data_IF_036301756934
#
_entry.id   IF_036301756934
#
_cell.length_a   1.000
_cell.length_b   1.000
_cell.length_c   1.000
_cell.angle_alpha   90.00
_cell.angle_beta   90.00
_cell.angle_gamma   90.00
#
_symmetry.space_group_name_H-M   'P 1'
#
loop_
_entity.id
_entity.type
_entity.pdbx_description
1 polymer ?
#
# COMPACT_ATOMS: atom_id res chain seq x y z
N UNK A 1 -21.16 -13.70 -19.21
CA UNK A 1 -20.07 -13.82 -19.31
C UNK A 1 -19.74 -12.95 -17.52
N UNK A 2 -19.12 -13.83 -16.82
CA UNK A 2 -18.48 -13.75 -15.17
C UNK A 2 -18.03 -12.78 -15.37
N UNK A 3 -18.55 -11.13 -14.26
CA UNK A 3 -17.86 -10.00 -14.02
C UNK A 3 -17.06 -11.04 -13.62
N UNK A 4 -15.27 -9.72 -14.09
CA UNK A 4 -14.27 -9.79 -13.54
C UNK A 4 -14.10 -9.10 -12.13
N UNK A 5 -14.08 -9.51 -10.98
CA UNK A 5 -13.73 -8.73 -9.84
C UNK A 5 -12.02 -9.06 -9.50
N UNK A 6 -11.53 -7.80 -9.22
CA UNK A 6 -9.74 -7.57 -8.68
C UNK A 6 -10.27 -7.40 -7.38
N UNK A 7 -9.56 -8.41 -6.37
CA UNK A 7 -9.29 -7.77 -5.07
C UNK A 7 -7.83 -7.61 -4.71
N UNK A 8 -7.59 -6.48 -4.31
CA UNK A 8 -6.08 -5.88 -3.81
C UNK A 8 -6.14 -5.42 -2.41
N UNK A 9 -5.58 -5.73 -1.46
CA UNK A 9 -5.35 -5.72 -0.30
C UNK A 9 -4.75 -4.08 0.06
N UNK A 10 -5.29 -3.83 1.25
CA UNK A 10 -4.53 -2.49 1.99
C UNK A 10 -2.73 -2.38 2.50
N UNK A 11 -2.15 -1.64 2.16
CA UNK A 11 -0.83 -1.43 2.66
C UNK A 11 -0.88 -0.05 3.55
N UNK A 12 -0.37 -0.56 4.81
CA UNK A 12 0.22 0.31 5.01
C UNK A 12 1.67 0.50 6.20
N UNK A 13 2.71 1.27 5.32
CA UNK A 13 4.01 1.12 5.73
C UNK A 13 4.10 1.83 7.17
N UNK A 14 4.46 0.96 8.45
CA UNK A 14 4.93 1.38 9.72
C UNK A 14 6.81 1.87 9.55
N UNK A 15 7.45 1.77 8.74
CA UNK A 15 8.59 2.22 8.62
C UNK A 15 8.91 1.53 7.22
N UNK A 16 10.23 2.77 6.88
CA UNK A 16 10.79 2.95 5.14
C UNK A 16 11.34 3.74 5.00
N UNK A 17 12.52 2.92 4.32
CA UNK A 17 14.11 3.91 3.70
C UNK A 17 13.73 4.30 2.62
N UNK A 18 13.43 5.15 1.85
CA UNK A 18 13.51 5.36 0.54
C UNK A 18 14.73 4.98 -0.50
N UNK A 19 14.76 4.27 -1.52
CA UNK A 19 15.93 3.55 -2.14
C UNK A 19 15.73 4.21 -4.08
N UNK A 20 16.14 4.93 -4.48
CA UNK A 20 16.85 5.90 -6.03
C UNK A 20 17.38 5.09 -6.75
N UNK A 21 16.88 4.67 -8.04
CA UNK A 21 18.44 4.13 -8.72
C UNK A 21 18.17 4.83 -10.03
N UNK A 22 18.79 4.65 -11.25
CA UNK A 22 19.01 5.20 -12.45
C UNK A 22 17.94 4.24 -13.07
N UNK A 23 17.66 2.94 -12.82
CA UNK A 23 16.31 2.46 -13.23
C UNK A 23 15.46 2.40 -12.38
N UNK A 24 14.43 2.49 -13.00
CA UNK A 24 12.93 2.94 -11.98
C UNK A 24 12.15 1.87 -11.70
N UNK A 25 12.89 0.57 -12.53
CA UNK A 25 12.08 -0.79 -11.88
C UNK A 25 12.53 -0.88 -10.39
N UNK A 26 13.55 -0.55 -10.35
CA UNK A 26 14.48 -0.58 -8.83
C UNK A 26 14.62 0.34 -7.42
N UNK A 27 13.78 1.12 -8.38
CA UNK A 27 13.65 2.39 -7.18
C UNK A 27 12.29 1.99 -6.74
N UNK A 28 12.58 2.44 -5.17
CA UNK A 28 11.24 1.91 -4.23
C UNK A 28 11.31 2.17 -2.58
N UNK A 29 11.39 1.43 -1.60
CA UNK A 29 11.81 1.08 -0.41
C UNK A 29 11.66 -0.25 0.27
N UNK A 30 13.40 0.04 0.99
CA UNK A 30 13.04 -1.30 1.92
C UNK A 30 12.16 -0.63 3.28
N UNK A 31 11.51 -1.45 4.06
CA UNK A 31 10.46 -1.13 5.07
C UNK A 31 9.40 -2.19 5.29
N UNK A 32 8.70 -2.13 6.68
CA UNK A 32 7.82 -3.12 7.41
C UNK A 32 6.62 -2.34 7.48
N UNK A 33 6.01 -3.12 6.84
CA UNK A 33 4.31 -2.79 6.52
C UNK A 33 3.26 -4.01 6.97
N UNK A 34 2.22 -3.62 6.76
CA UNK A 34 0.80 -4.37 6.98
C UNK A 34 0.02 -4.31 5.99
N UNK A 35 0.27 -5.65 5.59
CA UNK A 35 -1.11 -5.87 4.49
C UNK A 35 -2.21 -6.21 5.41
N UNK A 36 -3.26 -5.76 4.71
CA UNK A 36 -4.43 -5.79 5.81
C UNK A 36 -5.88 -5.79 5.09
N UNK A 37 -6.91 -6.51 5.65
CA UNK A 37 -8.28 -6.50 4.92
C UNK A 37 -8.95 -5.57 5.87
N UNK A 38 -10.21 -4.94 5.18
CA UNK A 38 -10.77 -5.47 4.35
C UNK A 38 -10.03 -4.83 2.98
N UNK A 39 -10.15 -5.50 1.71
CA UNK A 39 -9.39 -5.38 0.52
C UNK A 39 -10.28 -4.39 -0.39
N UNK A 40 -9.84 -3.54 -1.08
CA UNK A 40 -10.44 -2.77 -2.26
C UNK A 40 -11.27 -3.83 -3.07
N UNK A 41 -12.16 -4.07 -3.68
CA UNK A 41 -13.08 -4.77 -4.49
C UNK A 41 -13.16 -3.71 -5.69
N UNK A 42 -12.74 -4.38 -6.88
CA UNK A 42 -12.80 -3.46 -8.15
C UNK A 42 -12.99 -4.32 -9.38
N UNK A 43 -14.20 -3.91 -9.80
CA UNK A 43 -14.82 -3.93 -11.21
C UNK A 43 -14.60 -3.44 -12.57
N UNK A 44 -13.19 -4.42 -13.33
CA UNK A 44 -13.08 -3.33 -14.33
C UNK A 44 -13.49 -3.80 -15.63
N UNK A 45 -13.52 -2.54 -16.26
CA UNK A 45 -14.73 -2.62 -17.98
C UNK A 45 -13.97 -2.02 -19.00
N UNK A 46 -13.95 -2.17 -19.88
CA UNK A 46 -13.64 -1.77 -21.39
C UNK A 46 -14.17 -0.62 -21.04
N UNK A 47 -13.40 0.16 -21.89
CA UNK A 47 -13.88 1.99 -22.23
C UNK A 47 -13.16 2.95 -21.65
N UNK A 48 -13.56 4.29 -21.50
CA UNK A 48 -12.26 5.40 -21.83
C UNK A 48 -11.79 4.82 -20.48
N UNK A 49 -10.19 5.47 -19.90
CA UNK A 49 -9.33 5.55 -18.74
C UNK A 49 -9.83 6.44 -17.65
N UNK A 50 -11.42 5.71 -16.52
CA UNK A 50 -11.12 6.66 -15.34
C UNK A 50 -11.20 5.74 -14.19
N UNK A 51 -11.23 6.31 -13.38
CA UNK A 51 -11.63 5.64 -12.05
C UNK A 51 -13.15 6.36 -11.17
N UNK A 52 -13.87 5.44 -10.84
CA UNK A 52 -14.83 5.84 -9.82
C UNK A 52 -14.14 5.21 -8.36
N UNK A 53 -14.62 5.55 -7.12
CA UNK A 53 -14.28 5.72 -5.99
C UNK A 53 -15.76 5.39 -5.06
N UNK A 54 -16.28 4.75 -4.92
CA UNK A 54 -17.71 4.59 -4.19
C UNK A 54 -18.68 5.22 -5.20
N UNK A 55 -18.12 4.83 -6.05
CA UNK A 55 -19.61 5.97 -7.12
C UNK A 55 -19.14 7.27 -7.49
N UNK A 56 -17.60 7.94 -6.86
CA UNK A 56 -17.57 9.19 -7.20
C UNK A 56 -16.13 8.86 -7.93
N UNK A 57 -16.82 9.88 -9.22
CA UNK A 57 -15.48 9.96 -10.35
C UNK A 57 -13.98 10.78 -9.43
N UNK A 58 -12.74 10.04 -9.79
CA UNK A 58 -11.50 10.27 -9.03
C UNK A 58 -10.60 11.21 -10.35
N UNK A 59 -10.06 12.50 -9.61
CA UNK A 59 -8.54 12.47 -10.73
C UNK A 59 -7.97 11.38 -9.98
N UNK A 60 -7.38 10.98 -10.82
CA UNK A 60 -6.14 10.12 -10.44
C UNK A 60 -4.67 10.19 -11.16
N UNK A 61 -3.80 10.90 -10.39
CA UNK A 61 -2.70 11.33 -11.55
C UNK A 61 -2.13 10.41 -12.14
N UNK A 62 -1.65 8.93 -11.58
CA UNK A 62 -1.19 8.00 -12.09
C UNK A 62 -2.11 7.19 -13.86
N UNK A 63 -3.27 8.05 -13.87
CA UNK A 63 -3.85 7.72 -15.14
C UNK A 63 -3.17 8.00 -15.99
N UNK A 64 -2.45 8.94 -16.14
CA UNK A 64 -1.80 9.45 -17.87
C UNK A 64 -0.71 8.29 -18.09
N UNK A 65 -0.26 7.61 -16.93
CA UNK A 65 0.96 6.35 -17.18
C UNK A 65 0.13 5.45 -17.78
N UNK A 66 -0.81 5.03 -17.04
CA UNK A 66 -1.61 3.59 -16.78
C UNK A 66 -2.09 3.54 -17.77
N UNK A 67 -2.95 4.57 -18.70
CA UNK A 67 -4.18 4.58 -19.48
C UNK A 67 -2.66 3.75 -20.61
N UNK A 68 -1.37 4.33 -20.81
CA UNK A 68 -0.54 3.65 -22.00
C UNK A 68 -0.67 1.97 -22.06
N UNK A 69 -1.58 1.22 -21.07
CA UNK A 69 -1.48 -0.33 -21.25
C UNK A 69 -2.63 -0.54 -21.54
N UNK A 70 -3.75 0.02 -21.48
CA UNK A 70 -5.12 -0.16 -22.08
C UNK A 70 -6.29 0.66 -21.77
N UNK A 71 -7.11 0.94 -22.36
CA UNK A 71 -8.43 1.50 -21.99
C UNK A 71 -9.30 0.83 -20.80
N UNK A 72 -9.01 1.05 -19.99
CA UNK A 72 -9.63 0.34 -18.64
C UNK A 72 -10.48 1.76 -17.76
N UNK A 73 -11.85 1.15 -17.62
CA UNK A 73 -12.53 2.21 -16.38
C UNK A 73 -12.65 1.37 -15.11
N UNK A 74 -12.33 1.99 -14.25
CA UNK A 74 -12.06 1.04 -12.90
C UNK A 74 -13.38 1.46 -12.01
N UNK A 75 -14.72 0.45 -11.57
CA UNK A 75 -15.28 0.95 -10.12
C UNK A 75 -15.03 0.32 -8.79
N UNK A 76 -14.63 1.08 -8.16
CA UNK A 76 -13.86 0.80 -6.77
C UNK A 76 -14.71 0.46 -5.66
N UNK A 77 -15.14 -0.36 -4.99
CA UNK A 77 -15.47 -0.71 -3.62
C UNK A 77 -14.72 -0.44 -2.49
N UNK A 78 -14.44 0.05 -1.97
CA UNK A 78 -13.54 0.39 0.00
C UNK A 78 -14.64 0.93 0.92
N UNK A 79 -14.04 0.12 2.04
CA UNK A 79 -14.33 0.57 3.34
C UNK A 79 -13.67 1.76 4.06
N UNK A 80 -12.27 1.54 3.40
CA UNK A 80 -11.24 2.86 3.84
C UNK A 80 -11.66 4.38 2.80
N UNK A 81 -11.47 5.20 3.37
CA UNK A 81 -11.45 6.52 2.77
C UNK A 81 -10.02 6.47 1.42
N UNK A 82 -9.96 6.80 0.64
CA UNK A 82 -8.99 7.57 -0.43
C UNK A 82 -7.77 9.09 0.19
N UNK A 83 -7.14 8.64 0.10
CA UNK A 83 -5.95 9.64 1.02
C UNK A 83 -5.42 9.45 2.07
N UNK A 84 -5.95 8.59 3.32
CA UNK A 84 -5.16 8.93 4.88
C UNK A 84 -4.20 8.05 4.87
N UNK A 85 -3.61 7.01 3.78
CA UNK A 85 -2.24 6.68 4.45
C UNK A 85 -3.00 4.92 4.10
N UNK A 86 -3.69 4.18 3.77
CA UNK A 86 -3.94 2.41 3.39
C UNK A 86 -3.58 2.47 2.51
N UNK A 87 -2.44 3.25 1.51
CA UNK A 87 -2.04 2.40 0.22
C UNK A 87 -2.83 2.53 -0.99
N UNK A 88 -3.83 3.29 -0.96
CA UNK A 88 -4.95 3.14 -2.13
C UNK A 88 -4.34 3.40 -3.44
N UNK A 89 -3.32 4.04 -3.67
CA UNK A 89 -2.87 5.04 -4.79
C UNK A 89 -2.01 3.50 -5.57
N UNK A 90 -1.13 3.06 -4.63
CA UNK A 90 -0.64 1.08 -4.71
C UNK A 90 -1.58 0.18 -5.51
N UNK A 91 -2.70 0.45 -4.48
CA UNK A 91 -3.76 -0.62 -4.98
C UNK A 91 -4.71 -0.35 -5.85
N UNK A 92 -5.23 0.92 -6.21
CA UNK A 92 -5.29 1.34 -7.73
C UNK A 92 -4.55 0.83 -9.09
N UNK A 93 -3.15 1.25 -8.79
CA UNK A 93 -2.48 1.02 -9.56
C UNK A 93 -2.26 -0.18 -9.86
N UNK A 94 -1.99 -0.97 -8.92
CA UNK A 94 -1.96 -2.92 -9.42
C UNK A 94 -2.84 -3.12 -10.05
N UNK A 95 -4.73 -2.86 -9.60
CA UNK A 95 -5.83 -3.17 -9.90
C UNK A 95 -6.09 -3.16 -11.42
N UNK A 96 -5.48 -1.71 -11.77
CA UNK A 96 -5.54 -1.04 -13.57
C UNK A 96 -4.56 -2.06 -14.29
N UNK A 97 -3.20 -2.62 -13.94
CA UNK A 97 -2.51 -3.31 -14.28
C UNK A 97 -3.17 -4.83 -14.19
N UNK A 98 -3.91 -5.20 -13.60
CA UNK A 98 -3.95 -7.04 -13.58
C UNK A 98 -5.35 -6.56 -14.46
N UNK A 99 -6.22 -5.53 -14.55
CA UNK A 99 -7.55 -5.35 -15.38
C UNK A 99 -7.02 -5.35 -17.10
N UNK A 100 -5.86 -4.54 -16.95
CA UNK A 100 -5.40 -4.83 -18.11
C UNK A 100 -5.01 -5.73 -18.80
N UNK A 101 -4.10 -6.78 -18.11
CA UNK A 101 -3.77 -7.75 -18.23
C UNK A 101 -5.00 -9.16 -18.63
N UNK A 102 -6.08 -9.31 -17.92
CA UNK A 102 -7.36 -9.66 -18.08
C UNK A 102 -7.97 -9.30 -19.26
N UNK A 103 -8.23 -7.81 -19.34
CA UNK A 103 -9.23 -7.34 -20.48
C UNK A 103 -8.40 -7.57 -21.74
N UNK A 104 -7.57 -7.09 -22.15
CA UNK A 104 -6.30 -6.48 -22.72
C UNK A 104 -5.16 -7.74 -23.30
N UNK A 105 -5.20 -8.78 -22.63
CA UNK A 105 -4.41 -9.68 -22.52
C UNK A 105 -2.71 -8.95 -22.68
N UNK A 106 -2.96 -7.73 -22.20
CA UNK A 106 -1.12 -7.23 -21.67
C UNK A 106 -0.52 -7.78 -21.19
N UNK A 107 0.95 -8.19 -21.27
CA UNK A 107 1.69 -8.55 -20.29
C UNK A 107 1.64 -8.58 -19.15
N UNK A 108 1.65 -9.27 -17.84
CA UNK A 108 1.50 -9.14 -16.73
C UNK A 108 2.94 -8.46 -16.07
N UNK A 109 3.70 -9.16 -16.60
CA UNK A 109 4.98 -8.20 -16.39
C UNK A 109 5.27 -6.88 -16.26
N UNK A 110 4.81 -6.58 -17.79
CA UNK A 110 4.99 -5.29 -18.43
C UNK A 110 3.66 -4.41 -17.54
N UNK A 111 2.71 -4.47 -17.50
CA UNK A 111 1.42 -4.17 -16.73
C UNK A 111 1.74 -3.80 -15.20
N UNK A 112 2.54 -4.31 -14.55
CA UNK A 112 3.18 -4.40 -12.97
C UNK A 112 4.12 -3.09 -13.40
N UNK A 113 5.17 -3.13 -14.27
CA UNK A 113 6.07 -2.24 -14.29
C UNK A 113 5.98 -0.98 -14.80
N UNK A 114 4.54 -0.45 -15.41
CA UNK A 114 3.92 0.72 -15.35
C UNK A 114 3.70 0.96 -14.47
N UNK A 115 2.57 0.11 -13.65
CA UNK A 115 1.90 0.57 -12.30
C UNK A 115 3.14 1.61 -11.58
N UNK A 116 3.96 0.30 -11.06
CA UNK A 116 4.97 1.03 -10.03
C UNK A 116 5.67 1.98 -10.94
N UNK A 117 6.11 2.09 -11.74
CA UNK A 117 6.68 3.30 -12.18
C UNK A 117 5.50 4.34 -12.01
N UNK A 118 4.38 4.38 -12.15
CA UNK A 118 3.07 5.17 -12.31
C UNK A 118 3.61 6.10 -10.93
N UNK A 119 3.46 4.86 -9.93
CA UNK A 119 3.64 5.25 -8.50
C UNK A 119 4.90 6.79 -8.17
N UNK A 120 6.16 6.16 -9.03
CA UNK A 120 7.27 7.07 -8.38
C UNK A 120 6.85 8.25 -9.02
N UNK A 121 6.64 8.02 -10.65
CA UNK A 121 7.04 9.23 -11.24
C UNK A 121 5.61 10.34 -11.37
N UNK A 122 4.53 9.84 -10.47
CA UNK A 122 3.30 10.69 -9.25
C UNK A 122 3.82 11.30 -7.59
N UNK A 123 4.48 10.46 -7.71
CA UNK A 123 5.68 11.14 -5.91
C UNK A 123 4.75 10.33 -5.17
N UNK A 124 3.42 9.38 -5.38
CA UNK A 124 2.44 8.73 -4.98
C UNK A 124 2.87 7.13 -3.68
N UNK A 125 3.81 6.78 -3.81
CA UNK A 125 4.17 5.75 -3.25
C UNK A 125 5.73 5.09 -3.89
N UNK A 126 6.25 4.33 -3.10
CA UNK A 126 7.71 3.95 -2.90
C UNK A 126 7.45 2.19 -2.66
N UNK A 127 6.43 1.77 -2.33
CA UNK A 127 6.60 0.11 -1.50
C UNK A 127 5.53 -0.56 -1.74
N UNK A 128 4.20 0.43 -1.53
CA UNK A 128 2.76 0.30 -0.99
C UNK A 128 2.38 -1.05 -2.43
N UNK A 129 2.46 -0.81 -3.79
CA UNK A 129 2.33 -1.66 -4.60
C UNK A 129 2.80 -3.23 -4.66
N UNK A 130 4.16 -3.43 -4.15
CA UNK A 130 4.83 -4.62 -4.36
C UNK A 130 4.39 -5.37 -2.70
N UNK A 131 4.16 -4.43 -1.74
CA UNK A 131 3.51 -5.52 -0.66
C UNK A 131 1.80 -6.18 -0.67
N UNK A 132 1.12 -5.09 -1.48
CA UNK A 132 -0.31 -5.22 -2.53
C UNK A 132 -0.39 -6.44 -2.65
N UNK A 133 0.89 -6.38 -3.87
CA UNK A 133 1.13 -8.02 -4.69
C UNK A 133 1.14 -8.75 -4.22
N UNK A 134 1.84 -9.00 -3.46
CA UNK A 134 2.13 -10.65 -2.71
C UNK A 134 1.64 -10.86 -1.53
N UNK A 135 1.29 -9.54 -0.64
CA UNK A 135 0.33 -10.03 0.56
C UNK A 135 1.56 -10.64 1.50
N UNK A 136 0.93 -11.14 2.54
CA UNK A 136 1.61 -11.34 3.85
C UNK A 136 1.33 -11.41 4.87
N UNK A 137 0.25 -10.32 5.35
CA UNK A 137 0.50 -9.78 6.40
C UNK A 137 1.53 -8.57 7.09
N UNK A 138 2.11 -9.01 7.77
CA UNK A 138 3.46 -8.09 8.30
C UNK A 138 4.80 -8.74 7.30
N UNK A 139 4.77 -7.92 6.36
CA UNK A 139 5.64 -7.95 5.59
C UNK A 139 7.32 -6.61 5.68
N UNK A 140 8.08 -7.76 5.35
CA UNK A 140 9.55 -7.26 5.15
C UNK A 140 9.83 -6.82 3.52
N UNK A 141 9.97 -5.35 3.02
CA UNK A 141 10.05 -5.41 1.67
C UNK A 141 12.01 -5.25 1.97
N UNK A 142 12.17 -6.48 1.67
CA UNK A 142 14.35 -6.50 1.79
C UNK A 142 14.81 -5.63 0.73
N UNK A 143 14.12 -5.89 -0.64
CA UNK A 143 14.89 -5.29 -1.70
C UNK A 143 13.78 -4.35 -2.42
N UNK A 144 14.01 -3.34 -2.75
CA UNK A 144 13.22 -2.32 -3.37
C UNK A 144 12.67 -2.68 -4.81
N UNK A 145 12.09 -1.93 -5.60
CA UNK A 145 11.42 -2.29 -7.10
C UNK A 145 10.13 -2.47 -7.42
N UNK A 146 9.66 -3.01 -8.13
CA UNK A 146 8.79 -3.31 -9.03
C UNK A 146 8.14 -4.62 -8.47
N UNK A 147 7.16 -5.41 -8.22
CA UNK A 147 7.05 -6.68 -8.64
C UNK A 147 7.74 -7.94 -9.68
N UNK A 148 8.66 -8.90 -9.10
CA UNK A 148 9.96 -9.21 -10.16
C UNK A 148 10.89 -8.85 -10.09
N UNK A 149 11.12 -7.88 -9.64
CA UNK A 149 12.40 -7.05 -9.32
C UNK A 149 12.92 -6.85 -7.57
N UNK A 150 12.14 -6.26 -6.87
CA UNK A 150 11.96 -6.25 -5.54
C UNK A 150 11.58 -7.54 -4.65
N UNK A 151 11.92 -7.59 -3.60
CA UNK A 151 11.93 -8.36 -2.57
C UNK A 151 11.03 -8.48 -1.89
N UNK A 152 9.90 -9.11 -1.20
CA UNK A 152 9.21 -8.68 -0.10
C UNK A 152 8.98 -10.14 0.76
N UNK A 153 9.68 -10.46 1.48
CA UNK A 153 9.69 -11.84 3.32
C UNK A 153 8.40 -11.21 3.77
N UNK A 154 7.59 -12.53 4.24
CA UNK A 154 6.44 -12.43 4.80
C UNK A 154 6.95 -12.52 6.19
N UNK A 155 6.50 -12.20 7.02
CA UNK A 155 7.36 -12.53 8.60
C UNK A 155 6.15 -12.77 9.13
N UNK A 156 6.27 -14.02 9.86
CA UNK A 156 5.19 -14.62 10.55
C UNK A 156 5.10 -14.45 12.19
N UNK A 157 4.35 -13.86 12.55
CA UNK A 157 3.98 -13.29 14.17
C UNK A 157 2.48 -13.91 14.86
N UNK A 158 2.50 -13.72 15.86
CA UNK A 158 1.31 -13.94 16.25
C UNK A 158 0.08 -12.46 15.83
N UNK A 159 -0.84 -12.99 15.55
CA UNK A 159 -1.90 -11.49 15.33
C UNK A 159 -3.05 -11.35 16.41
N UNK A 160 -2.82 -10.32 16.54
CA UNK A 160 -3.46 -9.31 17.86
C UNK A 160 -4.63 -8.22 17.00
N UNK A 161 -5.64 -7.97 17.30
CA UNK A 161 -6.93 -6.87 17.26
C UNK A 161 -5.95 -5.51 16.42
N UNK A 162 -6.21 -5.23 15.47
CA UNK A 162 -5.14 -4.43 14.80
C UNK A 162 -6.76 -2.81 14.66
N UNK A 163 -6.46 -1.82 14.77
CA UNK A 163 -8.00 -1.00 14.21
C UNK A 163 -7.07 0.02 13.73
N UNK A 164 -8.21 0.49 12.60
CA UNK A 164 -7.57 2.00 12.50
C UNK A 164 -8.23 3.42 12.30
N UNK A 165 -8.22 4.12 12.57
CA UNK A 165 -8.96 5.97 12.33
C UNK A 165 -8.33 6.57 11.66
N UNK A 166 -9.16 7.29 10.43
CA UNK A 166 -8.50 7.94 9.63
C UNK A 166 -8.92 9.22 10.25
N UNK A 167 -8.45 10.39 10.10
CA UNK A 167 -8.26 11.97 10.68
C UNK A 167 -7.92 12.65 9.70
N UNK A 168 -7.59 12.93 8.62
CA UNK A 168 -7.29 13.80 7.45
C UNK A 168 -6.36 13.67 5.84
N UNK A 169 -6.72 14.07 5.16
CA UNK A 169 -5.86 13.92 3.85
C UNK A 169 -5.23 14.45 4.05
N UNK A 170 -4.02 14.17 3.66
CA UNK A 170 -2.59 14.63 3.75
C UNK A 170 -1.81 13.78 2.64
N UNK A 171 -1.21 14.59 1.92
CA UNK A 171 -0.02 14.12 0.84
C UNK A 171 1.11 13.97 0.99
N UNK A 172 1.45 12.45 0.05
CA UNK A 172 2.56 11.55 0.37
C UNK A 172 4.25 12.44 0.12
N UNK A 173 4.02 13.81 -1.01
CA UNK A 173 5.24 14.41 -0.83
C UNK A 173 5.67 14.92 0.10
N UNK A 174 5.14 14.92 1.31
CA UNK A 174 5.70 15.38 2.90
C UNK A 174 6.40 14.31 3.23
N UNK A 175 6.26 12.86 3.20
CA UNK A 175 6.13 11.50 3.90
C UNK A 175 7.86 11.26 3.00
N UNK A 176 7.72 11.61 1.62
CA UNK A 176 9.10 11.41 0.97
C UNK A 176 10.27 12.19 0.73
N UNK A 177 9.88 13.09 1.46
CA UNK A 177 11.08 14.05 1.95
C UNK A 177 11.59 14.30 3.12
N UNK A 178 10.30 14.06 4.10
CA UNK A 178 11.37 13.43 5.15
C UNK A 178 11.94 11.92 5.94
N UNK A 179 13.15 12.29 5.93
CA UNK A 179 14.05 10.61 6.00
C UNK A 179 14.50 11.13 7.21
N UNK A 180 13.97 9.77 7.66
CA UNK A 180 14.82 9.50 9.05
C UNK A 180 15.83 8.29 9.16
N UNK A 181 17.33 9.23 8.68
CA UNK A 181 18.44 8.07 9.30
C UNK A 181 18.25 6.92 10.00
N UNK A 182 17.42 6.83 10.70
CA UNK A 182 17.34 5.73 11.88
C UNK A 182 16.60 4.86 11.37
N UNK A 183 15.93 4.77 10.12
CA UNK A 183 14.83 3.69 9.59
C UNK A 183 15.34 2.21 8.78
N UNK A 184 16.78 2.15 8.60
CA UNK A 184 17.83 0.86 8.59
C UNK A 184 17.98 0.55 10.16
N UNK A 185 17.70 1.06 11.38
CA UNK A 185 18.21 0.79 12.59
C UNK A 185 17.13 -0.01 12.82
N UNK A 186 16.10 1.02 12.85
CA UNK A 186 14.59 0.50 13.62
C UNK A 186 14.17 -0.92 12.71
N UNK A 187 14.50 -1.08 11.56
CA UNK A 187 14.36 -2.47 10.78
C UNK A 187 15.15 -3.77 11.21
N UNK A 188 16.22 -3.53 11.08
CA UNK A 188 17.53 -4.24 11.62
C UNK A 188 17.08 -4.49 13.75
N UNK A 189 16.25 -3.88 14.44
CA UNK A 189 16.09 -4.37 15.81
C UNK A 189 14.75 -5.03 15.30
N UNK A 190 13.64 -4.95 14.47
CA UNK A 190 12.78 -5.13 14.74
C UNK A 190 13.13 -7.09 14.14
N UNK A 191 13.60 -7.19 12.62
CA UNK A 191 14.48 -8.38 12.39
C UNK A 191 15.06 -9.25 13.63
N UNK A 192 15.29 -8.73 14.34
CA UNK A 192 16.14 -9.73 15.93
C UNK A 192 14.59 -10.24 16.63
N UNK A 193 13.71 -9.45 16.51
CA UNK A 193 13.07 -10.12 17.53
C UNK A 193 11.51 -9.84 17.16
N UNK A 194 11.20 -10.57 15.83
CA UNK A 194 9.56 -9.93 15.33
C UNK A 194 8.50 -10.65 16.01
N UNK A 195 7.63 -9.18 16.27
CA UNK A 195 6.54 -9.36 16.89
C UNK A 195 5.30 -8.00 16.39
N UNK A 196 4.09 -8.43 16.37
CA UNK A 196 2.72 -6.99 16.14
C UNK A 196 3.36 -5.99 17.12
N UNK A 197 3.69 -6.37 18.65
CA UNK A 197 3.75 -5.10 19.30
C UNK A 197 5.06 -4.36 19.17
N UNK A 198 6.39 -5.01 18.44
CA UNK A 198 7.72 -4.73 18.51
C UNK A 198 7.36 -3.96 17.04
N UNK A 199 6.88 -3.90 16.02
CA UNK A 199 6.16 -3.28 14.89
C UNK A 199 5.71 -2.05 15.16
N UNK A 200 4.53 -2.01 16.45
CA UNK A 200 3.88 -1.20 16.26
C UNK A 200 4.45 0.02 17.17
N UNK A 201 5.90 -0.14 18.52
CA UNK A 201 6.40 0.31 19.43
C UNK A 201 7.40 1.40 18.28
N UNK A 202 8.06 0.53 17.47
CA UNK A 202 9.11 1.10 16.27
C UNK A 202 8.94 1.90 15.38
N UNK A 203 7.37 1.28 14.82
CA UNK A 203 6.71 2.21 13.86
C UNK A 203 6.32 3.97 14.75
N UNK A 204 6.26 3.93 15.67
CA UNK A 204 6.01 4.64 16.78
C UNK A 204 6.99 5.82 17.05
N UNK A 205 7.97 4.94 17.23
CA UNK A 205 9.35 5.99 17.10
C UNK A 205 9.48 6.24 15.38
N UNK A 206 9.70 5.93 14.62
CA UNK A 206 10.08 6.00 13.42
C UNK A 206 8.93 7.51 12.67
N UNK A 207 7.67 7.22 12.90
CA UNK A 207 6.76 8.76 12.64
C UNK A 207 6.69 9.16 13.33
N UNK A 208 7.30 8.98 14.53
CA UNK A 208 7.22 10.46 15.25
C UNK A 208 8.60 11.25 15.14
N UNK A 209 9.48 10.99 14.70
CA UNK A 209 10.88 11.62 14.32
C UNK A 209 10.55 12.60 13.25
N UNK A 210 9.39 11.89 11.94
CA UNK A 210 8.77 12.53 10.95
C UNK A 210 7.68 13.81 11.23
N UNK A 211 7.35 13.90 12.22
CA UNK A 211 6.58 14.65 12.85
C UNK A 211 5.26 13.97 13.20
N UNK A 212 4.58 12.22 12.78
CA UNK A 212 3.68 12.03 12.64
C UNK A 212 3.14 11.67 14.07
N UNK A 213 2.63 12.37 15.52
CA UNK A 213 2.32 11.98 17.12
C UNK A 213 1.00 11.11 16.93
N UNK A 214 1.23 9.83 17.38
CA UNK A 214 -0.23 9.79 18.11
C UNK A 214 -0.58 9.03 19.15
N UNK A 215 -1.64 10.21 19.49
CA UNK A 215 -1.85 9.87 21.61
C UNK A 215 -2.25 9.15 21.89
N UNK A 216 -2.43 7.51 21.13
CA UNK A 216 -2.69 6.41 22.07
C UNK A 216 -1.55 5.80 22.27
N UNK A 217 -1.52 4.65 22.95
CA UNK A 217 -0.38 3.54 23.58
C UNK A 217 -0.50 3.07 22.42
N UNK A 218 0.12 1.53 22.49
CA UNK A 218 0.51 0.76 21.15
C UNK A 218 -0.30 1.25 19.69
N UNK A 219 0.58 2.59 19.41
CA UNK A 219 -0.02 2.84 18.43
C UNK A 219 0.52 3.87 17.15
N UNK A 220 0.83 3.80 15.98
CA UNK A 220 1.47 4.91 15.24
C UNK A 220 0.44 5.74 14.35
N UNK A 221 1.48 6.90 13.92
CA UNK A 221 0.67 8.03 13.06
C UNK A 221 0.98 7.68 12.03
N UNK A 222 0.55 6.88 10.63
CA UNK A 222 1.40 8.06 9.09
C UNK A 222 0.37 8.59 8.43
N UNK A 223 0.72 9.77 8.19
CA UNK A 223 0.04 11.30 7.53
C UNK A 223 -1.16 11.36 8.10
N UNK A 224 -2.67 11.28 7.66
CA UNK A 224 -3.68 11.54 8.14
C UNK A 224 -4.22 10.07 8.81
N UNK A 225 -3.39 8.73 9.10
CA UNK A 225 -4.26 7.62 9.70
C UNK A 225 -3.33 6.99 11.17
N UNK A 226 -4.08 6.53 11.84
CA UNK A 226 -3.71 6.30 13.08
C UNK A 226 -3.69 4.78 12.65
N UNK A 227 -3.17 3.71 13.50
CA UNK A 227 -3.21 2.08 13.51
C UNK A 227 -3.24 1.92 15.32
N UNK A 228 -3.33 1.58 15.40
CA UNK A 228 -3.45 1.15 17.15
C UNK A 228 -3.81 -0.70 17.20
N UNK A 229 -3.17 -1.24 17.81
CA UNK A 229 -3.14 -2.76 18.60
C UNK A 229 -3.77 -2.77 19.76
N UNK A 230 -4.53 -3.68 19.65
CA UNK A 230 -5.65 -4.32 20.86
C UNK A 230 -6.57 -3.88 21.13
N UNK A 231 -6.00 -2.50 21.35
CA UNK A 231 -7.67 -1.93 21.22
C UNK A 231 -8.21 -1.13 20.80
N UNK A 232 -9.69 -1.35 19.94
CA UNK A 232 -10.63 -0.83 19.56
C UNK A 232 -11.97 -0.13 19.81
N UNK A 233 -11.91 1.16 19.82
CA UNK A 233 -13.12 1.71 20.05
C UNK A 233 -14.32 1.50 19.02
N UNK A 234 -15.23 1.98 19.47
CA UNK A 234 -16.49 2.52 18.49
C UNK A 234 -15.93 3.10 17.48
N UNK A 235 -15.95 3.08 16.30
CA UNK A 235 -16.40 3.59 14.88
C UNK A 235 -15.18 3.76 14.40
N UNK A 236 -14.07 2.89 14.75
CA UNK A 236 -12.53 2.85 14.34
C UNK A 236 -12.91 1.54 13.53
N UNK A 237 -12.15 1.14 12.54
CA UNK A 237 -12.07 0.32 11.76
C UNK A 237 -11.37 -0.94 11.27
N UNK A 238 -11.53 -2.14 12.08
CA UNK A 238 -11.34 -3.21 12.42
C UNK A 238 -10.18 -4.15 10.95
N UNK A 239 -9.18 -4.49 11.51
CA UNK A 239 -8.23 -5.44 9.94
C UNK A 239 -7.82 -6.70 10.76
N UNK A 240 -8.06 -7.32 9.54
CA UNK A 240 -7.23 -8.40 9.58
C UNK A 240 -6.13 -8.74 8.84
N UNK A 241 -5.39 -9.68 8.81
CA UNK A 241 -4.00 -10.33 7.70
C UNK A 241 -4.11 -10.38 6.64
N UNK A 242 -3.97 -9.66 5.85
CA UNK A 242 -4.23 -9.92 4.14
C UNK A 242 -3.04 -10.79 3.76
N UNK A 243 -3.40 -12.78 3.56
CA UNK A 243 -2.23 -13.24 3.86
C UNK A 243 -2.34 -13.89 2.42
N UNK A 244 -3.31 -13.17 1.42
CA UNK A 244 -3.01 -13.47 -0.31
C UNK A 244 -3.00 -12.06 -0.44
N UNK A 245 -2.00 -11.62 -1.79
CA UNK A 245 -1.89 -10.49 -2.09
C UNK A 245 -3.44 -10.12 -3.09
N UNK A 246 -3.05 -9.33 -3.95
CA UNK A 246 -4.46 -9.19 -4.87
C UNK A 246 -4.47 -10.38 -5.90
N UNK A 247 -5.74 -10.45 -6.05
CA UNK A 247 -5.84 -11.16 -7.41
C UNK A 247 -7.06 -11.34 -8.09
N UNK A 248 -7.46 -11.99 -8.76
CA UNK A 248 -8.40 -11.65 -9.93
C UNK A 248 -9.79 -13.05 -9.39
N UNK A 249 -10.72 -12.73 -9.32
CA UNK A 249 -11.85 -13.56 -9.01
C UNK A 249 -12.78 -14.03 -10.13
#
# INVERSE_FOLDING_TARGET
MTDIEIIVPLNVSGIWYPVYTEDIRYTGSIGLSLVLNPPIIVFPKKGEPEIYFNNQHVNFPNLKYLSLLANVKLDIQSEVPLGFGYGLSGAISLAYALASYELYNVKLEDALIIAHESEILTNNGLGDLISEYYGGGLVYRKKPGAPGYGEVEKIIVEWEPICSKPLSKESTEKLIKNKSDNALVYINQFLHNPSLLKFFELSRKFTKELGFVSPFPNSFRKKGLILRLRECEEGWIKHTPAISGAYVH
#
